data_IF_683046618370
#
_entry.id   IF_683046618370
#
_cell.length_a   1.000
_cell.length_b   1.000
_cell.length_c   1.000
_cell.angle_alpha   90.00
_cell.angle_beta   90.00
_cell.angle_gamma   90.00
#
_symmetry.space_group_name_H-M   'P 1'
#
loop_
_entity.id
_entity.type
_entity.pdbx_description
1 polymer ?
#
# COMPACT_ATOMS: atom_id res chain seq x y z
N UNK A 1 22.84 2.00 3.60
CA UNK A 1 21.33 1.59 3.10
C UNK A 1 21.39 1.72 1.71
N UNK A 2 21.15 0.33 0.56
CA UNK A 2 21.17 0.46 -0.84
C UNK A 2 20.08 1.90 -1.25
N UNK A 3 20.41 2.50 -2.57
CA UNK A 3 19.71 3.36 -3.10
C UNK A 3 17.95 2.26 -3.34
N UNK A 4 18.56 1.20 -3.96
CA UNK A 4 17.17 0.70 -4.39
C UNK A 4 16.10 0.78 -2.68
N UNK A 5 16.76 0.11 -1.65
CA UNK A 5 15.77 0.34 -0.45
C UNK A 5 15.50 1.60 -0.04
N UNK A 6 16.40 2.89 -0.56
CA UNK A 6 15.80 4.13 0.12
C UNK A 6 14.42 4.39 -0.97
N UNK A 7 14.46 4.02 -2.36
CA UNK A 7 13.38 4.43 -3.18
C UNK A 7 11.91 2.90 -2.77
N UNK A 8 12.43 2.32 -2.18
CA UNK A 8 11.18 1.84 -1.62
C UNK A 8 10.48 2.06 -0.50
N UNK A 9 11.42 2.46 0.31
CA UNK A 9 11.35 3.22 1.62
C UNK A 9 10.29 4.69 1.61
N UNK A 10 10.98 5.23 0.29
CA UNK A 10 10.10 6.56 0.04
C UNK A 10 9.05 5.85 -0.51
N UNK A 11 8.92 5.27 -1.25
CA UNK A 11 7.60 4.46 -1.96
C UNK A 11 6.47 4.36 -1.15
N UNK A 12 6.96 3.72 0.24
CA UNK A 12 5.81 3.49 1.15
C UNK A 12 5.66 4.51 1.80
N UNK A 13 6.67 5.16 2.06
CA UNK A 13 5.79 6.19 3.06
C UNK A 13 5.15 7.44 1.51
N UNK A 14 4.82 7.41 0.70
CA UNK A 14 3.78 8.47 -0.09
C UNK A 14 2.86 7.13 -0.28
N UNK A 15 3.03 5.89 -0.13
CA UNK A 15 1.81 5.55 0.06
C UNK A 15 0.62 5.74 1.07
N UNK A 16 1.02 5.86 1.84
CA UNK A 16 1.17 6.51 3.38
C UNK A 16 0.44 8.02 3.77
N UNK A 17 1.28 9.04 2.93
CA UNK A 17 0.83 10.10 2.94
C UNK A 17 -0.22 10.26 1.42
N UNK A 18 -0.14 9.73 0.88
CA UNK A 18 -1.58 9.40 -0.35
C UNK A 18 -2.77 9.40 0.00
N UNK A 19 -2.72 7.86 1.06
CA UNK A 19 -4.30 7.56 1.66
C UNK A 19 -4.34 8.47 2.98
N UNK A 20 -3.29 9.05 3.69
CA UNK A 20 -4.09 9.85 4.41
C UNK A 20 -4.76 11.41 3.89
N UNK A 21 -3.92 11.79 2.78
CA UNK A 21 -4.73 13.02 2.33
C UNK A 21 -5.58 12.34 1.50
N UNK A 22 -6.08 11.48 0.49
CA UNK A 22 -7.29 11.23 -0.06
C UNK A 22 -8.39 10.70 1.12
N UNK A 23 -8.26 10.42 2.21
CA UNK A 23 -9.20 10.09 3.47
C UNK A 23 -9.70 11.31 3.46
N UNK A 24 -8.99 12.23 3.44
CA UNK A 24 -9.55 13.92 3.90
C UNK A 24 -10.59 14.80 2.62
N UNK A 25 -10.36 14.06 1.54
CA UNK A 25 -11.40 14.50 0.63
C UNK A 25 -12.39 13.89 0.19
N UNK A 26 -14.30 14.69 -0.21
CA UNK A 26 -14.98 14.31 -0.32
C UNK A 26 -15.06 13.80 -2.10
N UNK A 27 -16.53 13.32 -2.05
CA UNK A 27 -16.39 13.08 -3.24
C UNK A 27 -17.14 14.26 -4.28
N UNK A 28 -17.29 15.20 -3.70
CA UNK A 28 -17.49 16.35 -4.30
C UNK A 28 -15.98 17.16 -4.85
N UNK A 29 -15.28 16.67 -3.77
CA UNK A 29 -14.04 17.61 -4.11
C UNK A 29 -13.09 17.26 -5.26
N UNK A 30 -13.55 15.55 -5.50
CA UNK A 30 -12.97 15.62 -7.09
C UNK A 30 -13.65 15.66 -7.98
N UNK A 31 -14.43 16.43 -8.02
CA UNK A 31 -15.06 17.74 -9.51
C UNK A 31 -14.41 18.87 -9.63
N UNK A 32 -13.44 19.25 -8.15
CA UNK A 32 -12.96 20.46 -8.35
C UNK A 32 -12.19 20.77 -9.65
N UNK A 33 -11.61 21.59 -10.03
CA UNK A 33 -10.25 21.82 -10.87
C UNK A 33 -9.01 21.89 -10.56
N UNK A 34 -8.43 21.24 -11.46
CA UNK A 34 -7.20 21.20 -10.64
C UNK A 34 -5.91 21.89 -11.95
N UNK A 35 -5.14 22.75 -11.24
CA UNK A 35 -4.24 23.85 -12.06
C UNK A 35 -2.61 22.43 -12.44
N UNK A 36 -3.04 21.54 -12.06
CA UNK A 36 -1.70 20.18 -12.39
C UNK A 36 -1.95 19.74 -14.00
N UNK A 37 -0.64 20.18 -14.64
CA UNK A 37 -0.30 19.68 -16.19
C UNK A 37 -1.27 18.36 -16.23
N UNK A 38 -1.17 17.12 -15.37
CA UNK A 38 -1.40 15.70 -15.75
C UNK A 38 -2.91 15.79 -15.64
N UNK A 39 -3.71 16.66 -15.49
CA UNK A 39 -4.84 17.06 -15.37
C UNK A 39 -5.76 16.69 -16.12
N UNK A 40 -4.95 17.26 -17.34
CA UNK A 40 -5.62 17.19 -18.65
C UNK A 40 -6.52 18.20 -18.59
N UNK A 41 -7.05 19.16 -18.37
CA UNK A 41 -8.28 20.02 -17.98
C UNK A 41 -9.16 19.53 -17.54
N UNK A 42 -9.09 17.95 -16.56
CA UNK A 42 -10.34 17.07 -15.92
C UNK A 42 -10.27 17.22 -14.69
N UNK A 43 -9.88 18.21 -14.26
CA UNK A 43 -9.61 18.40 -12.47
C UNK A 43 -8.85 17.61 -11.69
N UNK A 44 -9.57 17.59 -10.49
CA UNK A 44 -8.81 16.38 -8.70
C UNK A 44 -8.92 15.06 -9.65
N UNK A 45 -10.25 14.23 -10.25
CA UNK A 45 -10.61 13.43 -10.38
C UNK A 45 -9.64 12.99 -11.40
N UNK A 46 -9.35 13.42 -12.41
CA UNK A 46 -8.03 13.22 -13.69
C UNK A 46 -7.32 13.05 -13.65
N UNK A 47 -6.62 13.81 -12.63
CA UNK A 47 -5.62 13.86 -11.49
C UNK A 47 -5.47 12.39 -10.94
N UNK A 48 -5.82 12.19 -10.24
CA UNK A 48 -5.79 10.92 -8.90
C UNK A 48 -5.84 9.88 -10.28
N UNK A 49 -6.82 9.51 -11.17
CA UNK A 49 -7.05 8.71 -12.50
C UNK A 49 -5.28 8.52 -13.08
N UNK A 50 -5.11 9.50 -13.49
CA UNK A 50 -3.65 9.83 -13.96
C UNK A 50 -2.41 9.39 -13.14
N UNK A 51 -2.48 9.47 -12.08
CA UNK A 51 -1.63 9.18 -11.43
C UNK A 51 -1.20 7.23 -10.87
N UNK A 52 -2.81 6.61 -10.99
CA UNK A 52 -3.00 5.17 -11.04
C UNK A 52 -2.39 4.92 -12.39
N UNK A 53 -2.40 5.03 -13.14
CA UNK A 53 -2.58 4.71 -14.73
C UNK A 53 -0.70 4.86 -15.03
N UNK A 54 -0.49 6.14 -14.67
CA UNK A 54 0.97 6.36 -14.35
C UNK A 54 1.89 5.41 -13.37
N UNK A 55 1.92 5.11 -12.40
CA UNK A 55 2.06 4.16 -11.85
C UNK A 55 2.05 2.30 -12.55
N UNK A 56 1.52 2.26 -13.20
CA UNK A 56 0.79 1.12 -13.81
C UNK A 56 2.25 0.69 -15.26
N UNK A 57 2.11 2.15 -15.32
CA UNK A 57 2.69 2.07 -16.64
C UNK A 57 4.33 2.24 -16.31
N UNK A 58 4.80 2.59 -15.00
CA UNK A 58 6.17 2.83 -14.88
C UNK A 58 6.31 1.20 -14.21
N UNK A 59 5.40 0.26 -13.46
CA UNK A 59 5.62 -1.20 -13.10
C UNK A 59 5.98 -2.26 -14.07
N UNK A 60 5.15 -1.34 -15.73
CA UNK A 60 5.51 -2.37 -17.13
C UNK A 60 6.68 -2.17 -17.14
N UNK A 61 6.96 -0.71 -17.40
CA UNK A 61 8.35 -0.83 -17.83
C UNK A 61 9.51 -1.23 -16.58
N UNK A 62 9.24 -1.19 -15.75
CA UNK A 62 10.62 -1.71 -14.55
C UNK A 62 10.25 -3.40 -15.07
N UNK A 63 9.42 -3.87 -14.98
CA UNK A 63 9.29 -5.16 -15.56
C UNK A 63 9.97 -5.62 -16.85
N UNK A 64 9.43 -5.22 -17.76
CA UNK A 64 10.02 -4.96 -19.12
C UNK A 64 11.89 -5.27 -18.96
N UNK A 65 12.16 -4.09 -18.38
CA UNK A 65 13.36 -3.92 -18.00
C UNK A 65 14.50 -5.18 -17.27
N UNK A 66 14.00 -5.75 -16.15
CA UNK A 66 14.25 -6.40 -15.42
C UNK A 66 13.72 -7.61 -16.68
N UNK A 67 13.26 -8.16 -16.66
CA UNK A 67 13.44 -9.25 -18.57
C UNK A 67 14.05 -8.97 -19.11
N UNK A 68 14.15 -7.98 -19.79
CA UNK A 68 15.24 -7.60 -21.05
C UNK A 68 16.83 -8.05 -20.36
N UNK A 69 17.07 -7.96 -19.30
CA UNK A 69 17.88 -7.90 -18.28
C UNK A 69 18.29 -9.50 -17.94
N UNK A 70 17.39 -10.23 -18.08
CA UNK A 70 17.21 -11.69 -17.33
C UNK A 70 17.63 -11.39 -15.28
N UNK A 71 17.15 -10.13 -14.82
CA UNK A 71 17.00 -9.57 -13.68
C UNK A 71 15.61 -10.32 -12.77
N UNK A 72 15.00 -11.63 -12.99
CA UNK A 72 14.09 -12.00 -12.31
C UNK A 72 13.80 -12.06 -10.89
N UNK A 73 12.81 -12.07 -9.94
CA UNK A 73 12.45 -12.40 -8.78
C UNK A 73 12.73 -13.41 -8.21
N UNK A 74 14.10 -13.91 -8.79
CA UNK A 74 14.34 -15.97 -8.18
C UNK A 74 14.32 -15.66 -6.73
N UNK A 75 15.16 -15.16 -5.84
CA UNK A 75 14.67 -15.34 -4.47
C UNK A 75 13.59 -15.35 -4.04
N UNK A 76 13.41 -16.43 -2.96
CA UNK A 76 12.17 -17.06 -2.29
C UNK A 76 12.15 -15.43 -1.16
N UNK A 77 12.84 -15.55 -0.25
CA UNK A 77 13.01 -14.03 0.29
C UNK A 77 11.94 -12.75 -0.53
N UNK A 78 12.28 -12.62 -1.65
CA UNK A 78 11.75 -11.67 -2.30
C UNK A 78 10.59 -11.82 -3.24
N UNK A 79 10.25 -13.11 -2.78
CA UNK A 79 8.95 -13.42 -3.01
C UNK A 79 8.04 -13.27 -2.07
N UNK A 80 8.36 -13.84 -0.75
CA UNK A 80 7.33 -13.61 0.33
C UNK A 80 7.58 -11.92 0.61
N UNK A 81 8.31 -11.60 0.57
CA UNK A 81 8.03 -9.80 0.91
C UNK A 81 7.12 -8.85 -0.06
N UNK A 82 7.49 -9.66 -1.35
CA UNK A 82 6.45 -9.16 -2.15
C UNK A 82 4.79 -9.35 -1.46
N UNK A 83 4.74 -10.72 -1.33
CA UNK A 83 3.52 -11.38 -0.99
C UNK A 83 2.49 -10.73 -0.03
N UNK A 84 3.62 -10.66 1.15
CA UNK A 84 3.63 -10.32 2.37
C UNK A 84 2.70 -8.52 1.69
N UNK A 85 3.96 -7.67 1.80
CA UNK A 85 3.13 -6.23 0.75
C UNK A 85 1.69 -6.61 -0.17
N UNK A 86 1.65 -7.40 -0.50
CA UNK A 86 0.65 -7.57 -1.32
C UNK A 86 -0.70 -7.39 -0.43
N UNK A 87 -0.96 -7.84 0.40
CA UNK A 87 -1.90 -8.93 1.67
C UNK A 87 -2.18 -7.79 2.57
N UNK A 88 -0.86 -7.37 3.18
CA UNK A 88 -1.28 -5.86 3.77
C UNK A 88 -1.60 -4.77 3.40
N UNK A 89 -1.60 -4.28 1.84
CA UNK A 89 -2.12 -3.15 1.45
C UNK A 89 -3.70 -3.68 0.69
N UNK A 90 -3.88 -5.19 0.26
CA UNK A 90 -5.12 -5.55 0.23
C UNK A 90 -5.85 -5.30 1.73
N UNK A 91 -5.38 -5.51 2.85
CA UNK A 91 -6.07 -5.61 3.87
C UNK A 91 -6.75 -3.82 4.24
N UNK A 92 -5.63 -3.49 4.12
CA UNK A 92 -5.60 -1.94 4.31
C UNK A 92 -6.97 -1.25 3.64
N UNK A 93 -7.00 -1.56 2.48
CA UNK A 93 -7.93 -1.13 0.85
C UNK A 93 -9.41 -1.70 1.45
N UNK A 94 -9.20 -2.78 1.98
CA UNK A 94 -10.78 -3.10 3.05
C UNK A 94 -11.61 -2.51 3.76
N UNK A 95 -10.29 -1.30 4.50
CA UNK A 95 -11.12 -0.99 6.07
C UNK A 95 -11.02 0.85 5.25
N UNK A 96 -11.16 1.26 3.93
CA UNK A 96 -11.19 2.20 3.65
C UNK A 96 -12.55 2.72 2.92
N UNK A 97 -13.06 4.00 3.70
CA UNK A 97 -15.01 4.21 2.69
C UNK A 97 -15.76 4.00 3.78
N UNK A 98 -16.03 2.95 4.54
CA UNK A 98 -17.21 2.76 5.06
C UNK A 98 -16.96 3.44 6.45
N UNK A 99 -16.08 3.88 7.08
CA UNK A 99 -15.81 4.90 8.01
C UNK A 99 -15.73 3.94 9.48
N UNK A 100 -15.60 4.26 10.76
CA UNK A 100 -15.47 4.05 11.85
C UNK A 100 -16.38 2.89 12.31
N UNK A 101 -18.05 2.74 11.52
CA UNK A 101 -18.94 2.12 12.21
C UNK A 101 -18.57 0.65 11.16
N UNK A 102 -17.82 0.48 10.52
CA UNK A 102 -16.88 -0.62 10.48
C UNK A 102 -16.43 -1.53 11.68
N UNK A 103 -15.49 -0.95 12.07
CA UNK A 103 -14.95 -1.63 12.79
C UNK A 103 -15.57 -2.22 14.65
N UNK A 104 -17.14 -1.86 14.55
CA UNK A 104 -17.74 -2.45 15.21
C UNK A 104 -18.48 -4.02 15.08
N UNK A 105 -18.50 -4.12 13.66
CA UNK A 105 -19.01 -5.11 12.58
C UNK A 105 -18.27 -6.61 12.70
N UNK A 106 -19.06 -7.66 12.64
CA UNK A 106 -18.97 -9.01 13.18
C UNK A 106 -19.29 -9.90 11.68
N UNK A 107 -17.92 -10.69 10.99
CA UNK A 107 -18.21 -11.00 10.10
C UNK A 107 -19.01 -12.92 10.17
N UNK A 108 -19.80 -13.28 9.37
CA UNK A 108 -20.94 -14.31 9.46
C UNK A 108 -20.43 -15.41 10.47
N UNK A 109 -20.58 -15.58 11.57
CA UNK A 109 -20.30 -17.06 12.23
C UNK A 109 -18.95 -16.78 12.96
N UNK A 110 -18.25 -15.46 12.87
CA UNK A 110 -16.96 -14.92 13.63
C UNK A 110 -17.68 -14.41 15.05
N UNK A 111 -16.76 -14.35 16.26
CA UNK A 111 -16.75 -13.78 16.93
C UNK A 111 -16.25 -12.87 17.69
N UNK A 112 -15.31 -12.50 16.65
CA UNK A 112 -14.49 -10.91 16.95
C UNK A 112 -15.01 -10.11 15.59
N UNK A 113 -15.17 -8.84 16.18
CA UNK A 113 -15.63 -7.56 15.32
C UNK A 113 -14.19 -7.17 14.63
N UNK A 114 -14.22 -6.60 13.64
CA UNK A 114 -13.42 -6.02 12.50
C UNK A 114 -11.90 -5.22 13.47
N UNK A 115 -12.15 -4.11 14.26
CA UNK A 115 -11.02 -3.94 15.35
C UNK A 115 -10.30 -5.00 15.63
N UNK A 116 -11.17 -5.90 16.58
CA UNK A 116 -10.29 -6.96 17.24
C UNK A 116 -9.66 -7.59 15.92
N UNK A 117 -9.90 -8.20 14.75
CA UNK A 117 -9.28 -8.69 13.42
C UNK A 117 -7.96 -7.67 13.06
N UNK A 118 -8.07 -6.67 12.98
CA UNK A 118 -6.97 -5.83 12.81
C UNK A 118 -5.84 -5.60 13.50
N UNK A 119 -6.84 -5.05 15.05
CA UNK A 119 -5.12 -5.46 16.03
C UNK A 119 -4.86 -6.86 16.51
N UNK A 120 -5.46 -8.01 15.97
CA UNK A 120 -4.78 -9.26 15.59
C UNK A 120 -3.58 -9.07 15.05
N UNK A 121 -4.28 -8.54 13.71
CA UNK A 121 -2.79 -8.74 12.78
C UNK A 121 -1.63 -7.73 13.33
N UNK A 122 -2.06 -6.58 13.54
CA UNK A 122 -0.58 -5.88 14.37
C UNK A 122 -0.17 -6.30 15.15
N UNK A 123 -0.80 -7.02 16.44
CA UNK A 123 -0.31 -7.58 17.22
C UNK A 123 0.95 -8.61 16.64
N UNK A 124 0.59 -9.56 15.60
CA UNK A 124 1.27 -10.40 15.41
C UNK A 124 2.21 -10.24 14.57
N UNK A 125 2.25 -9.57 13.44
CA UNK A 125 3.08 -8.45 12.76
C UNK A 125 4.24 -8.28 13.52
N UNK A 126 4.12 -7.10 14.54
CA UNK A 126 5.32 -6.75 15.10
C UNK A 126 5.77 -7.89 15.67
N UNK A 127 5.28 -8.62 16.66
CA UNK A 127 5.64 -9.98 17.49
C UNK A 127 6.22 -10.53 16.34
N UNK A 128 5.82 -11.26 15.24
CA UNK A 128 6.88 -12.02 14.64
C UNK A 128 7.89 -11.25 14.09
N UNK A 129 7.81 -9.42 13.37
CA UNK A 129 9.06 -9.24 13.34
C UNK A 129 10.34 -9.04 14.13
N UNK A 130 9.27 -8.91 15.31
CA UNK A 130 11.03 -8.46 16.57
C UNK A 130 11.21 -9.91 16.69
N UNK A 131 10.80 -11.15 16.55
CA UNK A 131 11.38 -12.86 16.64
C UNK A 131 12.35 -12.84 15.70
N UNK A 132 11.63 -12.51 14.20
CA UNK A 132 12.67 -11.93 13.14
C UNK A 132 13.88 -11.70 13.82
N UNK A 133 13.66 -10.36 14.26
CA UNK A 133 15.22 -9.82 14.11
C UNK A 133 15.75 -10.28 15.54
N UNK A 134 15.41 -10.65 16.62
CA UNK A 134 16.11 -10.84 17.56
C UNK A 134 16.98 -12.11 16.88
N UNK A 135 16.25 -13.73 16.65
CA UNK A 135 16.83 -14.55 16.10
C UNK A 135 18.01 -14.37 14.76
N UNK A 136 17.72 -13.52 14.06
CA UNK A 136 19.14 -13.37 13.03
C UNK A 136 19.71 -11.74 13.93
N UNK A 137 19.60 -11.42 14.85
CA UNK A 137 20.57 -10.55 15.22
C UNK A 137 20.72 -9.06 14.46
N UNK A 138 19.37 -8.63 13.73
CA UNK A 138 19.17 -7.59 13.14
C UNK A 138 18.79 -6.56 14.11
N UNK A 139 19.18 -5.16 13.82
CA UNK A 139 19.30 -4.07 14.64
C UNK A 139 17.86 -3.66 14.33
N UNK A 140 17.30 -3.02 15.52
CA UNK A 140 15.79 -2.28 16.00
C UNK A 140 15.38 -1.28 14.85
#
# INVERSE_FOLDING_TARGET
>A
MSETRTLVRELLTEIAETVDTLLQLTDHDLDASCSHGCANEGGIRRLLIHNAEHDRMHAATISAARADNRRFQESELARLTRDLLRERVELVGLLLGPGDDLLGLTARGDDWDIRKQVEHVLYYERDSMRVVREEQALPA
#
